data_IF_785967298905
#
_entry.id   IF_785967298905
#
_cell.length_a   1.000
_cell.length_b   1.000
_cell.length_c   1.000
_cell.angle_alpha   90.00
_cell.angle_beta   90.00
_cell.angle_gamma   90.00
#
_symmetry.space_group_name_H-M   'P 1'
#
loop_
_entity.id
_entity.type
_entity.pdbx_description
1 polymer ?
#
# COMPACT_ATOMS: atom_id res chain seq x y z
N UNK A 1 -4.26 1.55 -3.74
CA UNK A 1 -2.98 1.64 -4.64
C UNK A 1 -3.26 -0.38 -4.42
N UNK A 2 -3.14 -1.26 -5.51
CA UNK A 2 -2.55 -2.08 -5.49
C UNK A 2 -1.29 -2.86 -6.18
N UNK A 3 -0.82 -3.98 -5.82
CA UNK A 3 0.37 -4.36 -6.86
C UNK A 3 -0.33 -5.25 -7.65
N UNK A 4 0.23 -5.27 -8.94
CA UNK A 4 -0.10 -6.22 -10.29
C UNK A 4 -0.52 -7.63 -9.69
N UNK A 5 -0.25 -8.42 -8.78
CA UNK A 5 -0.57 -9.45 -7.82
C UNK A 5 -2.13 -9.80 -7.38
N UNK A 6 -2.61 -8.65 -7.17
CA UNK A 6 -4.15 -8.29 -7.15
C UNK A 6 -5.05 -8.38 -8.63
N UNK A 7 -4.78 -9.67 -9.20
CA UNK A 7 -5.83 -9.47 -10.90
C UNK A 7 -7.10 -9.21 -10.60
N UNK A 8 -7.92 -9.84 -9.47
CA UNK A 8 -9.18 -9.72 -9.38
C UNK A 8 -9.79 -8.58 -8.53
N UNK A 9 -9.09 -7.57 -8.32
CA UNK A 9 -9.63 -6.97 -6.92
C UNK A 9 -10.50 -5.47 -7.66
N UNK A 10 -9.78 -5.36 -8.97
CA UNK A 10 -10.95 -4.11 -10.18
C UNK A 10 -12.29 -3.91 -10.03
N UNK A 11 -12.82 -5.67 -9.94
CA UNK A 11 -13.98 -6.45 -9.94
C UNK A 11 -14.83 -6.27 -8.54
N UNK A 12 -14.47 -6.57 -7.72
CA UNK A 12 -14.84 -5.76 -6.36
C UNK A 12 -15.04 -4.06 -5.79
N UNK A 13 -13.81 -3.76 -6.45
CA UNK A 13 -13.89 -2.04 -6.30
C UNK A 13 -14.74 -1.37 -7.43
N UNK A 14 -14.67 -1.99 -8.34
CA UNK A 14 -15.98 -1.54 -9.74
C UNK A 14 -16.74 -1.32 -8.96
N UNK A 15 -17.96 -2.44 -7.93
CA UNK A 15 -19.18 -2.56 -7.10
C UNK A 15 -18.92 -1.34 -6.40
N UNK A 16 -18.02 -0.48 -6.14
CA UNK A 16 -18.02 0.16 -4.77
C UNK A 16 -17.48 1.64 -5.43
N UNK A 17 -17.79 1.97 -6.56
CA UNK A 17 -17.14 2.91 -7.40
C UNK A 17 -16.07 3.60 -6.92
N UNK A 18 -14.86 2.82 -6.48
CA UNK A 18 -13.44 2.97 -6.30
C UNK A 18 -12.48 2.43 -7.67
N UNK A 19 -11.96 4.01 -8.00
CA UNK A 19 -10.71 3.74 -9.04
C UNK A 19 -9.28 2.88 -8.58
N UNK A 20 -9.01 1.86 -8.73
CA UNK A 20 -7.51 0.94 -8.55
C UNK A 20 -6.37 1.77 -9.67
N UNK A 21 -5.98 2.32 -8.88
CA UNK A 21 -4.25 3.08 -9.12
C UNK A 21 -3.72 1.86 -9.15
N UNK A 22 -2.41 2.00 -9.87
CA UNK A 22 -1.29 0.80 -10.36
C UNK A 22 -0.23 1.96 -10.40
N UNK A 23 0.43 0.99 -9.87
CA UNK A 23 2.19 1.80 -10.34
C UNK A 23 2.42 1.66 -11.82
N UNK A 24 3.12 2.85 -12.37
CA UNK A 24 3.51 2.24 -14.05
C UNK A 24 4.59 1.35 -13.81
N UNK A 25 4.23 -0.05 -14.89
CA UNK A 25 5.23 -0.30 -15.41
C UNK A 25 6.23 -0.06 -16.64
N UNK A 26 7.41 -0.62 -16.68
CA UNK A 26 8.50 -0.01 -17.69
C UNK A 26 8.03 -0.71 -18.97
N UNK A 27 7.08 -0.34 -19.53
CA UNK A 27 6.80 -1.20 -20.78
C UNK A 27 6.34 -0.26 -22.26
N UNK A 28 7.71 -1.02 -23.12
CA UNK A 28 7.37 0.01 -24.30
C UNK A 28 8.21 1.27 -24.89
N UNK A 29 9.03 1.34 -26.15
CA UNK A 29 10.49 1.93 -26.48
C UNK A 29 9.67 2.92 -27.03
N UNK A 30 8.54 3.68 -26.83
CA UNK A 30 7.53 5.06 -27.18
C UNK A 30 7.86 6.11 -26.22
N UNK A 31 7.73 7.45 -26.75
CA UNK A 31 8.28 8.56 -25.68
C UNK A 31 7.10 8.57 -25.13
N UNK A 32 6.86 8.83 -23.66
CA UNK A 32 5.08 9.54 -22.96
C UNK A 32 5.39 10.84 -23.54
N UNK A 33 3.84 10.98 -23.47
CA UNK A 33 3.58 12.90 -23.40
C UNK A 33 4.06 12.96 -22.15
N UNK A 34 3.38 14.54 -22.23
CA UNK A 34 3.79 15.26 -21.03
C UNK A 34 2.60 14.89 -19.81
N UNK A 35 1.76 14.38 -20.08
CA UNK A 35 0.64 14.29 -19.39
C UNK A 35 0.98 13.06 -19.04
N UNK A 36 1.33 12.01 -19.29
CA UNK A 36 1.56 10.74 -19.07
C UNK A 36 2.92 10.68 -17.65
N UNK A 37 3.65 11.89 -18.06
CA UNK A 37 4.43 11.77 -17.16
C UNK A 37 4.31 12.63 -15.94
N UNK A 38 3.73 13.28 -16.23
CA UNK A 38 2.70 13.91 -15.01
C UNK A 38 1.76 13.08 -13.86
N UNK A 39 1.27 12.44 -14.60
CA UNK A 39 0.30 10.93 -13.75
C UNK A 39 1.67 10.05 -13.32
N UNK A 40 2.54 9.48 -13.98
CA UNK A 40 3.67 8.69 -13.71
C UNK A 40 4.14 9.32 -12.06
N UNK A 41 4.46 10.19 -12.11
CA UNK A 41 5.34 11.24 -11.08
C UNK A 41 4.09 11.58 -9.80
N UNK A 42 2.48 11.57 -10.34
CA UNK A 42 1.89 11.64 -9.14
C UNK A 42 1.26 10.25 -8.63
N UNK A 43 1.40 9.26 -9.65
CA UNK A 43 1.31 7.67 -9.00
C UNK A 43 3.14 7.39 -7.90
N UNK A 44 3.69 7.70 -8.55
CA UNK A 44 5.08 7.52 -7.81
C UNK A 44 5.40 8.15 -6.44
N UNK A 45 4.84 9.55 -6.58
CA UNK A 45 4.40 10.17 -4.94
C UNK A 45 3.45 9.57 -4.02
N UNK A 46 2.45 8.98 -4.60
CA UNK A 46 1.69 8.01 -3.74
C UNK A 46 2.06 6.58 -3.24
N UNK A 47 3.29 6.10 -4.18
CA UNK A 47 3.96 5.01 -4.08
C UNK A 47 4.22 5.15 -2.95
N UNK A 48 5.24 6.16 -2.67
CA UNK A 48 6.10 6.36 -1.51
C UNK A 48 5.20 6.37 -0.36
N UNK A 49 4.38 6.96 -0.33
CA UNK A 49 3.35 7.49 1.32
C UNK A 49 3.15 5.60 1.44
N UNK A 50 2.51 4.66 0.60
CA UNK A 50 2.42 3.33 0.92
C UNK A 50 3.54 2.71 1.32
N UNK A 51 5.09 2.67 0.89
CA UNK A 51 5.99 1.87 0.98
C UNK A 51 6.26 2.63 2.39
N UNK A 52 6.03 3.35 3.01
CA UNK A 52 6.45 4.37 3.92
C UNK A 52 5.52 3.78 5.31
N UNK A 53 4.51 3.52 4.87
CA UNK A 53 3.05 2.77 6.11
C UNK A 53 3.53 1.44 6.12
N UNK A 54 3.71 0.76 5.24
CA UNK A 54 4.81 -0.74 5.33
C UNK A 54 5.54 -0.63 6.04
N UNK A 55 6.52 0.16 6.06
CA UNK A 55 7.87 0.23 6.54
C UNK A 55 7.61 0.26 8.24
N UNK A 56 7.01 1.38 8.39
CA UNK A 56 5.99 1.63 9.68
C UNK A 56 5.31 0.30 10.20
N UNK A 57 4.51 -0.02 9.43
CA UNK A 57 4.02 -1.53 10.17
C UNK A 57 5.35 -2.46 10.61
N UNK A 58 6.27 -2.43 9.75
CA UNK A 58 7.23 -3.47 9.93
C UNK A 58 7.93 -3.02 11.31
N UNK A 59 8.19 -2.52 12.11
CA UNK A 59 8.77 -1.75 13.30
C UNK A 59 7.94 -2.70 14.01
N UNK A 60 6.44 -3.16 14.20
CA UNK A 60 6.10 -3.58 14.95
C UNK A 60 6.59 -4.62 14.67
N UNK A 61 7.32 -5.86 16.00
CA UNK A 61 7.89 -7.00 16.05
C UNK A 61 6.74 -8.00 15.83
N UNK A 62 5.79 -7.81 16.17
CA UNK A 62 4.37 -8.90 15.95
C UNK A 62 3.96 -9.27 14.28
N UNK A 63 4.29 -7.76 13.93
CA UNK A 63 3.70 -7.71 12.11
C UNK A 63 4.90 -7.67 11.58
N UNK A 64 6.25 -8.31 11.95
CA UNK A 64 7.48 -8.36 10.66
C UNK A 64 7.28 -9.19 10.04
N UNK A 65 7.55 -9.02 8.84
CA UNK A 65 7.98 -10.27 8.13
C UNK A 65 8.43 -11.37 8.31
N UNK A 66 7.68 -12.79 8.41
CA UNK A 66 7.97 -13.88 9.16
C UNK A 66 8.15 -13.88 10.83
N UNK A 67 7.36 -13.05 11.24
CA UNK A 67 7.02 -13.37 12.43
C UNK A 67 6.52 -14.40 13.04
N UNK A 68 6.95 -14.73 14.11
CA UNK A 68 6.73 -16.15 14.62
C UNK A 68 5.48 -15.66 16.30
N UNK A 69 4.18 -15.85 15.57
CA UNK A 69 3.22 -15.47 16.78
C UNK A 69 2.64 -16.74 17.19
N UNK A 70 2.08 -16.54 18.42
CA UNK A 70 1.91 -17.48 19.58
C UNK A 70 0.26 -17.96 18.59
N UNK A 71 -0.26 -19.17 18.73
CA UNK A 71 -1.44 -19.48 18.62
C UNK A 71 -2.44 -18.83 18.71
N UNK A 72 -2.59 -18.78 20.63
CA UNK A 72 -3.32 -17.61 21.33
C UNK A 72 -3.55 -16.24 20.18
N UNK A 73 -2.45 -15.88 20.28
CA UNK A 73 -2.49 -14.36 19.50
C UNK A 73 -2.87 -14.23 17.86
N UNK A 74 -3.41 -15.40 17.60
CA UNK A 74 -3.99 -15.34 16.45
C UNK A 74 -5.53 -14.68 15.98
N UNK A 75 -6.02 -15.20 17.33
CA UNK A 75 -7.63 -14.68 17.64
C UNK A 75 -7.38 -12.99 17.43
N UNK A 76 -6.71 -12.52 17.65
CA UNK A 76 -6.31 -10.69 17.92
C UNK A 76 -5.99 -9.97 16.82
N UNK A 77 -5.09 -10.87 15.47
CA UNK A 77 -4.10 -10.41 14.94
C UNK A 77 -4.96 -9.29 13.94
N UNK A 78 -6.46 -9.33 14.23
CA UNK A 78 -6.84 -8.09 13.60
C UNK A 78 -6.90 -6.96 13.83
N UNK A 79 -7.19 -6.98 15.57
CA UNK A 79 -6.84 -5.44 16.20
C UNK A 79 -5.83 -5.11 16.52
N UNK A 80 -4.57 -6.34 16.56
CA UNK A 80 -3.12 -5.83 16.33
C UNK A 80 -3.32 -5.05 15.57
N UNK A 81 -3.52 -5.58 14.41
CA UNK A 81 -3.32 -4.50 12.50
C UNK A 81 -4.32 -3.31 12.62
N UNK A 82 -5.29 -2.98 13.18
CA UNK A 82 -6.01 -2.31 13.34
C UNK A 82 -5.34 -1.33 14.23
N UNK A 83 -5.07 -1.26 15.24
CA UNK A 83 -4.26 -0.52 16.38
C UNK A 83 -3.09 -0.22 16.04
N UNK A 84 -2.31 -1.03 15.22
CA UNK A 84 -0.89 -0.59 14.60
C UNK A 84 -1.14 0.37 13.38
N UNK A 85 -2.28 0.08 12.11
CA UNK A 85 -2.74 0.97 11.69
C UNK A 85 -3.03 2.37 12.07
N UNK A 86 -3.96 2.43 13.24
CA UNK A 86 -4.65 4.04 14.05
C UNK A 86 -3.00 4.36 14.57
N UNK A 87 -2.31 3.91 15.16
CA UNK A 87 -0.76 4.93 15.78
C UNK A 87 -0.25 4.92 14.87
N UNK A 88 -0.33 4.58 13.45
CA UNK A 88 0.13 4.88 12.59
C UNK A 88 0.33 6.00 11.75
N UNK A 89 -0.89 6.42 11.74
CA UNK A 89 -2.18 7.13 11.25
C UNK A 89 -1.89 8.60 12.21
N UNK A 90 -1.81 8.90 13.33
CA UNK A 90 -1.57 9.69 14.12
C UNK A 90 -0.13 10.59 14.22
N UNK A 91 0.55 9.48 14.04
CA UNK A 91 2.20 9.85 13.98
C UNK A 91 2.33 11.16 12.48
N UNK A 92 3.20 12.00 12.82
CA UNK A 92 3.45 12.67 11.52
C UNK A 92 3.83 11.84 10.26
N UNK A 93 3.05 12.40 9.18
CA UNK A 93 4.23 11.97 7.68
C UNK A 93 4.97 12.65 7.83
N UNK A 94 6.32 11.86 7.42
CA UNK A 94 7.67 12.82 7.39
C UNK A 94 7.94 13.49 6.00
N UNK A 95 6.95 13.45 5.27
CA UNK A 95 6.65 14.36 4.16
C UNK A 95 5.89 15.38 3.28
N UNK A 96 5.45 16.96 3.14
CA UNK A 96 4.97 17.55 2.73
C UNK A 96 5.49 17.38 0.90
#
# INVERSE_FOLDING_TARGET
>A
MADRGFKHIDEVLASKNVVLVRPPSVSSKTKSTKAEVKEAKRIASLRIHIERVISRIREFKILNPHACVHNKLITYLDNICIIACGIINIQNFLIN
#
